data_IF_882542751581
#
_entry.id   IF_882542751581
#
_cell.length_a   1.000
_cell.length_b   1.000
_cell.length_c   1.000
_cell.angle_alpha   90.00
_cell.angle_beta   90.00
_cell.angle_gamma   90.00
#
_symmetry.space_group_name_H-M   'P 1'
#
loop_
_entity.id
_entity.type
_entity.pdbx_description
1 polymer ?
#
# COMPACT_ATOMS: atom_id res chain seq x y z
N UNK A 1 36.39 -16.19 46.41
CA UNK A 1 35.87 -15.18 46.12
C UNK A 1 36.03 -14.00 45.37
N UNK A 2 37.62 -13.86 45.00
CA UNK A 2 38.62 -13.01 44.29
C UNK A 2 37.79 -13.41 42.85
N UNK A 3 38.05 -14.66 42.32
CA UNK A 3 37.27 -15.08 40.78
C UNK A 3 36.00 -14.03 40.45
N UNK A 4 35.28 -14.02 40.87
CA UNK A 4 33.77 -13.50 40.63
C UNK A 4 33.85 -11.98 40.80
N UNK A 5 35.14 -11.64 41.33
CA UNK A 5 34.22 -9.97 41.75
C UNK A 5 35.66 -9.20 40.43
N UNK A 6 36.53 -10.45 39.79
CA UNK A 6 37.24 -9.57 38.85
C UNK A 6 36.67 -10.42 37.79
N UNK A 7 35.44 -11.32 37.16
CA UNK A 7 35.09 -11.83 36.39
C UNK A 7 33.71 -10.55 35.72
N UNK A 8 33.18 -10.32 37.26
CA UNK A 8 31.74 -9.14 36.83
C UNK A 8 32.24 -7.63 36.64
N UNK A 9 34.30 -6.98 37.14
CA UNK A 9 34.63 -5.88 36.78
C UNK A 9 34.78 -6.29 35.53
N UNK A 10 35.21 -7.48 34.90
CA UNK A 10 35.55 -7.39 33.12
C UNK A 10 34.44 -7.52 32.42
N UNK A 11 33.44 -7.81 32.92
CA UNK A 11 32.47 -8.05 32.03
C UNK A 11 31.63 -6.39 31.83
N UNK A 12 31.55 -5.95 33.17
CA UNK A 12 31.00 -4.18 33.63
C UNK A 12 32.25 -3.29 32.72
N UNK A 13 33.20 -3.63 32.53
CA UNK A 13 34.31 -2.67 31.80
C UNK A 13 33.61 -3.03 29.96
N UNK A 14 33.81 -4.36 29.94
CA UNK A 14 33.30 -4.71 28.34
C UNK A 14 31.92 -4.63 27.97
N UNK A 15 30.93 -4.05 28.96
CA UNK A 15 29.60 -3.60 28.71
C UNK A 15 29.57 -2.41 28.47
N UNK A 16 30.35 -1.55 29.25
CA UNK A 16 30.36 0.01 29.28
C UNK A 16 31.27 0.29 28.52
N UNK A 17 31.84 -0.07 27.60
CA UNK A 17 32.95 -0.03 26.32
C UNK A 17 32.45 -0.12 25.07
N UNK A 18 30.77 -1.04 25.16
CA UNK A 18 29.94 -0.68 23.57
C UNK A 18 29.39 0.14 23.28
N UNK A 19 29.86 1.08 22.54
CA UNK A 19 29.34 1.99 21.69
C UNK A 19 27.89 1.58 21.26
N UNK A 20 27.48 2.49 20.63
CA UNK A 20 26.25 2.32 19.68
C UNK A 20 26.66 1.86 18.80
N UNK A 21 26.17 0.77 17.94
CA UNK A 21 26.39 -0.22 16.58
C UNK A 21 25.10 0.32 15.82
N UNK A 22 25.59 1.36 14.97
CA UNK A 22 24.99 1.63 13.95
C UNK A 22 24.72 1.00 12.62
N UNK A 23 25.34 -0.23 12.53
CA UNK A 23 25.04 -1.40 11.62
C UNK A 23 24.26 -2.32 11.83
N UNK A 24 24.36 -2.63 13.20
CA UNK A 24 22.97 -3.41 13.95
C UNK A 24 22.03 -2.84 14.09
N UNK A 25 21.83 -1.57 14.56
CA UNK A 25 20.59 -0.79 14.81
C UNK A 25 20.08 -0.58 12.73
N UNK A 26 20.69 -0.26 11.97
CA UNK A 26 20.02 -0.10 11.09
C UNK A 26 19.55 -1.42 10.15
N UNK A 27 19.95 -3.02 10.34
CA UNK A 27 19.45 -4.17 10.28
C UNK A 27 17.99 -4.25 10.67
N UNK A 28 18.13 -4.06 12.48
CA UNK A 28 17.18 -4.03 13.34
C UNK A 28 16.23 -3.28 12.75
N UNK A 29 16.24 -1.81 12.07
CA UNK A 29 15.81 -0.81 11.62
C UNK A 29 14.63 -1.36 10.65
N UNK A 30 15.47 -1.61 9.28
CA UNK A 30 15.18 -2.32 8.17
C UNK A 30 14.18 -3.11 8.63
N UNK A 31 14.36 -4.50 9.56
CA UNK A 31 13.54 -5.34 9.36
C UNK A 31 11.87 -5.15 10.25
N UNK A 32 11.78 -4.23 10.81
CA UNK A 32 10.99 -3.45 12.05
C UNK A 32 10.06 -2.46 11.19
N UNK A 33 10.96 -1.98 10.12
CA UNK A 33 9.76 -0.87 9.53
C UNK A 33 9.51 -1.83 8.19
N UNK A 34 10.02 -2.70 7.78
CA UNK A 34 9.39 -3.61 6.39
C UNK A 34 8.20 -4.25 7.14
N UNK A 35 8.46 -4.79 8.54
CA UNK A 35 7.28 -5.05 8.89
C UNK A 35 5.86 -4.89 9.16
N UNK A 36 6.40 -3.59 9.64
CA UNK A 36 5.06 -2.63 10.19
C UNK A 36 4.48 -1.87 8.86
N UNK A 37 5.48 -1.95 7.60
CA UNK A 37 5.36 -1.64 6.57
C UNK A 37 4.08 -2.39 5.64
N UNK A 38 4.28 -3.20 5.40
CA UNK A 38 3.78 -4.94 5.19
C UNK A 38 2.50 -4.80 6.20
N UNK A 39 2.34 -4.51 7.05
CA UNK A 39 1.38 -4.87 7.97
C UNK A 39 0.27 -3.63 7.52
N UNK A 40 0.71 -2.59 7.09
CA UNK A 40 0.07 -1.19 7.11
C UNK A 40 -0.32 -1.51 5.79
N UNK A 41 0.60 -2.09 4.82
CA UNK A 41 0.03 -2.02 3.61
C UNK A 41 -0.80 -3.44 3.24
N UNK A 42 -1.41 -4.10 4.10
CA UNK A 42 -2.38 -5.30 4.04
C UNK A 42 -3.62 -4.37 4.76
N UNK A 43 -3.50 -3.61 4.98
CA UNK A 43 -5.02 -2.65 5.81
C UNK A 43 -5.17 -1.92 4.63
N UNK A 44 -4.22 -1.10 4.44
CA UNK A 44 -4.64 -0.16 3.39
C UNK A 44 -4.98 -0.65 1.62
N UNK A 45 -4.63 -1.92 1.24
CA UNK A 45 -5.29 -2.74 0.20
C UNK A 45 -6.94 -2.79 0.35
N UNK A 46 -7.13 -2.84 1.65
CA UNK A 46 -8.71 -3.18 1.65
C UNK A 46 -9.28 -1.18 1.55
N UNK A 47 -10.92 -1.40 1.18
CA UNK A 47 -11.08 -0.13 0.84
C UNK A 47 -11.40 1.20 1.81
N UNK A 48 -10.18 2.05 2.01
CA UNK A 48 -10.52 3.11 2.64
C UNK A 48 -12.00 3.70 3.12
N UNK A 49 -12.38 3.78 1.74
CA UNK A 49 -13.60 4.30 1.72
C UNK A 49 -14.66 3.76 2.31
N UNK A 50 -15.09 2.40 3.21
CA UNK A 50 -15.61 1.80 3.94
C UNK A 50 -15.08 1.29 5.20
N UNK A 51 -13.41 1.59 5.03
CA UNK A 51 -13.38 1.54 6.69
C UNK A 51 -13.62 2.52 7.33
N UNK A 52 -14.40 3.99 7.05
CA UNK A 52 -15.01 4.48 8.08
C UNK A 52 -16.06 4.39 8.44
N UNK A 53 -17.14 3.77 7.62
CA UNK A 53 -18.44 3.75 8.04
C UNK A 53 -18.44 2.39 8.30
N UNK A 54 -17.32 1.12 8.85
CA UNK A 54 -17.22 0.04 9.10
C UNK A 54 -17.71 0.15 10.74
N UNK A 55 -16.52 0.74 11.36
CA UNK A 55 -15.60 1.15 12.16
C UNK A 55 -14.67 -0.35 12.80
N UNK A 56 -14.39 -1.05 11.45
CA UNK A 56 -13.51 -2.16 11.27
C UNK A 56 -11.79 -1.99 11.51
N UNK A 57 -11.53 -2.15 12.88
CA UNK A 57 -10.00 -1.57 12.90
C UNK A 57 -9.73 -1.97 13.83
N UNK A 58 -8.87 -3.26 13.80
CA UNK A 58 -8.00 -3.81 15.14
C UNK A 58 -7.48 -2.83 15.97
N UNK A 59 -6.74 -1.40 15.33
CA UNK A 59 -6.09 -0.52 16.71
C UNK A 59 -7.35 0.93 17.14
N UNK A 60 -8.38 1.12 16.41
CA UNK A 60 -9.48 2.00 16.93
C UNK A 60 -8.66 3.10 15.57
N UNK A 61 -7.60 3.16 14.78
CA UNK A 61 -7.20 4.12 14.20
C UNK A 61 -8.42 4.94 13.48
N UNK A 62 -8.48 5.82 12.40
CA UNK A 62 -8.92 6.11 11.02
C UNK A 62 -7.85 5.33 9.89
N UNK A 63 -9.26 4.98 8.79
CA UNK A 63 -8.07 5.06 7.39
C UNK A 63 -7.06 6.06 7.42
N UNK A 64 -7.56 7.21 7.76
CA UNK A 64 -6.48 8.59 7.23
C UNK A 64 -5.20 8.03 8.22
N UNK A 65 -4.77 8.15 9.48
CA UNK A 65 -4.47 7.28 10.07
C UNK A 65 -3.80 6.06 9.97
N UNK A 66 -4.14 5.56 9.29
CA UNK A 66 -3.40 4.21 8.69
C UNK A 66 -2.07 4.47 7.71
N UNK A 67 -3.03 5.16 6.52
CA UNK A 67 -2.20 6.10 5.52
C UNK A 67 -0.93 6.65 5.79
N UNK A 68 -1.27 7.50 6.97
CA UNK A 68 -0.41 8.70 7.53
C UNK A 68 0.81 7.68 7.80
N UNK A 69 0.79 6.57 8.63
CA UNK A 69 1.43 5.92 9.70
C UNK A 69 2.44 4.78 8.23
N UNK A 70 1.89 4.43 7.31
CA UNK A 70 2.01 3.70 6.49
C UNK A 70 3.68 4.74 5.68
N UNK A 71 2.55 5.33 5.00
CA UNK A 71 3.79 6.44 4.45
C UNK A 71 4.76 7.11 5.33
N UNK A 72 4.76 7.60 6.38
CA UNK A 72 5.89 7.97 7.57
C UNK A 72 6.97 6.74 7.65
N UNK A 73 6.44 5.57 8.12
CA UNK A 73 7.26 4.23 7.89
C UNK A 73 7.72 3.88 6.21
N UNK A 74 7.26 4.12 5.15
CA UNK A 74 7.88 3.57 4.12
C UNK A 74 8.77 4.67 3.71
N UNK A 75 9.22 6.24 4.29
CA UNK A 75 10.24 6.96 4.20
C UNK A 75 11.20 6.85 4.97
N UNK A 76 11.00 5.51 6.38
CA UNK A 76 12.45 5.79 7.04
C UNK A 76 12.48 4.11 6.67
N UNK A 77 11.88 3.73 6.21
CA UNK A 77 12.94 2.17 5.55
C UNK A 77 13.33 2.87 4.80
N UNK A 78 12.56 3.66 3.43
CA UNK A 78 13.70 3.67 2.39
C UNK A 78 15.12 4.98 2.81
N UNK A 79 14.72 5.44 3.62
CA UNK A 79 16.26 6.07 4.50
C UNK A 79 16.87 5.04 5.12
N UNK A 80 16.34 4.08 5.67
CA UNK A 80 17.45 2.72 6.42
C UNK A 80 18.38 2.10 5.60
N UNK A 81 17.39 1.98 4.01
CA UNK A 81 17.97 0.99 3.03
C UNK A 81 19.30 2.35 2.16
N UNK A 82 19.17 3.22 2.09
CA UNK A 82 19.82 4.26 1.75
C UNK A 82 21.22 4.29 2.86
N UNK A 83 21.11 4.22 4.27
CA UNK A 83 22.27 4.40 5.00
C UNK A 83 22.52 2.98 5.30
N UNK A 84 21.93 1.90 5.36
CA UNK A 84 22.46 0.49 4.90
C UNK A 84 23.25 0.20 3.94
N UNK A 85 23.00 0.72 2.41
CA UNK A 85 24.36 0.58 1.15
C UNK A 85 25.29 1.45 1.85
N UNK A 86 25.08 2.65 2.44
CA UNK A 86 26.39 3.36 2.37
C UNK A 86 27.01 3.01 3.93
N UNK A 87 26.70 2.67 4.68
CA UNK A 87 27.39 1.72 6.06
C UNK A 87 27.97 0.45 5.14
N UNK A 88 28.03 -0.10 4.49
CA UNK A 88 27.51 -1.59 4.34
C UNK A 88 28.66 -1.47 2.36
N UNK A 89 28.60 -0.33 2.25
CA UNK A 89 29.11 0.18 0.97
C UNK A 89 30.61 -0.88 0.04
N UNK A 90 31.32 -1.03 0.99
CA UNK A 90 32.58 -1.62 0.78
C UNK A 90 32.75 -3.36 0.63
N UNK A 91 31.53 -3.94 1.88
CA UNK A 91 31.47 -4.80 1.58
C UNK A 91 30.69 -5.27 0.34
N UNK A 92 29.54 -4.67 0.02
CA UNK A 92 28.68 -4.59 -1.21
C UNK A 92 29.87 -4.90 -2.21
N UNK A 93 30.24 -4.26 -2.61
CA UNK A 93 31.22 -3.96 -3.75
C UNK A 93 31.72 -4.92 -3.94
N UNK A 94 33.00 -5.40 -2.75
CA UNK A 94 33.14 -6.56 -2.59
C UNK A 94 32.67 -7.67 -2.94
N UNK A 95 32.42 -8.11 -2.40
CA UNK A 95 30.86 -9.07 -2.70
C UNK A 95 30.67 -9.11 -4.13
N UNK A 96 30.44 -8.36 -4.74
CA UNK A 96 30.00 -8.18 -6.34
C UNK A 96 31.17 -8.27 -7.28
N UNK A 97 32.21 -7.47 -7.26
CA UNK A 97 33.31 -7.72 -7.23
C UNK A 97 34.48 -9.28 -7.28
N UNK A 98 33.82 -9.71 -6.34
CA UNK A 98 34.38 -11.34 -5.91
C UNK A 98 33.20 -12.35 -6.98
N UNK A 99 32.08 -11.94 -6.94
CA UNK A 99 31.51 -12.88 -7.51
C UNK A 99 31.46 -12.38 -9.32
N UNK A 100 31.65 -11.00 -9.34
CA UNK A 100 32.23 -10.69 -11.06
C UNK A 100 33.11 -11.02 -11.87
N UNK A 101 34.51 -11.50 -10.37
CA UNK A 101 35.82 -12.08 -11.15
C UNK A 101 35.68 -13.75 -11.83
N UNK A 102 34.44 -14.51 -11.14
CA UNK A 102 33.70 -15.75 -11.55
C UNK A 102 32.73 -15.81 -12.91
N UNK A 103 32.98 -14.70 -13.87
CA UNK A 103 31.95 -14.46 -14.71
C UNK A 103 31.49 -15.78 -15.81
N UNK A 104 31.02 -16.10 -15.70
CA UNK A 104 30.05 -16.00 -17.00
C UNK A 104 28.93 -15.37 -16.40
N UNK A 105 28.03 -14.70 -16.82
CA UNK A 105 26.84 -14.09 -16.44
C UNK A 105 25.74 -15.05 -15.84
N UNK A 106 25.74 -15.50 -14.54
CA UNK A 106 25.10 -16.45 -13.83
C UNK A 106 23.79 -15.77 -14.20
N UNK A 107 22.90 -16.85 -14.13
CA UNK A 107 22.05 -16.95 -14.46
C UNK A 107 21.20 -16.55 -13.65
N UNK A 108 21.44 -16.38 -12.19
CA UNK A 108 20.58 -15.57 -11.65
C UNK A 108 20.40 -14.02 -11.17
N UNK A 109 21.52 -13.13 -11.81
CA UNK A 109 21.38 -12.63 -11.89
C UNK A 109 20.69 -12.05 -13.16
N UNK A 110 20.89 -12.45 -14.28
CA UNK A 110 19.76 -12.75 -15.64
C UNK A 110 18.52 -12.49 -15.16
N UNK A 111 18.04 -13.76 -14.20
CA UNK A 111 16.82 -13.78 -13.58
C UNK A 111 16.37 -12.44 -12.56
N UNK A 112 17.47 -12.14 -12.01
CA UNK A 112 17.06 -10.85 -11.29
C UNK A 112 16.16 -9.66 -12.20
N UNK A 113 17.54 -9.67 -13.12
CA UNK A 113 17.39 -7.99 -14.04
C UNK A 113 15.86 -8.49 -14.91
N UNK A 114 15.34 -9.80 -15.47
CA UNK A 114 14.03 -10.62 -16.38
C UNK A 114 13.33 -9.79 -15.66
N UNK A 115 13.43 -10.50 -13.94
CA UNK A 115 12.20 -10.15 -13.07
C UNK A 115 11.79 -8.82 -12.82
N UNK A 116 12.57 -7.97 -12.69
CA UNK A 116 13.04 -6.58 -13.12
C UNK A 116 12.07 -5.82 -13.65
N UNK A 117 12.20 -5.99 -14.88
CA UNK A 117 12.35 -5.49 -16.08
C UNK A 117 10.46 -6.41 -16.62
N UNK A 118 10.53 -7.59 -16.54
CA UNK A 118 8.95 -7.68 -16.32
C UNK A 118 7.90 -7.34 -15.49
N UNK A 119 8.64 -6.84 -14.25
CA UNK A 119 7.72 -5.93 -13.31
C UNK A 119 7.33 -4.81 -13.89
N UNK A 120 8.06 -4.31 -14.37
CA UNK A 120 8.12 -3.22 -14.95
C UNK A 120 6.78 -2.71 -16.28
N UNK A 121 7.04 -4.08 -17.04
CA UNK A 121 6.64 -3.94 -18.54
C UNK A 121 4.92 -4.47 -17.71
N UNK A 122 4.92 -5.53 -17.01
CA UNK A 122 3.67 -5.96 -16.89
C UNK A 122 2.56 -5.08 -15.97
N UNK A 123 3.97 -3.48 -14.88
CA UNK A 123 3.08 -2.55 -14.69
C UNK A 123 2.65 -1.75 -15.58
N UNK A 124 3.22 -1.35 -17.05
CA UNK A 124 2.56 -0.68 -17.91
C UNK A 124 1.63 -1.03 -19.26
N UNK A 125 1.89 -2.26 -18.91
CA UNK A 125 1.12 -3.32 -20.10
C UNK A 125 -0.55 -3.93 -19.18
N UNK A 126 -0.43 -3.80 -18.16
CA UNK A 126 -1.28 -4.32 -17.30
C UNK A 126 -1.17 -5.56 -17.06
N UNK A 127 -0.36 -6.70 -17.40
CA UNK A 127 -0.01 -8.04 -17.26
C UNK A 127 0.13 -8.36 -16.19
N UNK A 128 -0.29 -9.74 -15.52
CA UNK A 128 -0.47 -10.23 -14.29
C UNK A 128 1.30 -10.43 -13.82
N UNK A 129 1.44 -10.18 -13.00
CA UNK A 129 0.32 -10.52 -11.82
C UNK A 129 -0.34 -9.16 -11.40
N UNK A 130 0.38 -8.23 -11.89
CA UNK A 130 -0.04 -6.52 -11.87
C UNK A 130 -1.82 -6.50 -11.67
N UNK A 131 -2.70 -6.69 -13.11
CA UNK A 131 -4.10 -6.94 -13.32
C UNK A 131 -4.59 -7.66 -12.68
N UNK A 132 -4.15 -8.88 -12.37
CA UNK A 132 -4.98 -9.81 -11.16
C UNK A 132 -4.79 -9.43 -9.96
N UNK A 133 -3.85 -8.57 -9.51
CA UNK A 133 -3.93 -8.08 -7.90
C UNK A 133 -4.66 -6.92 -7.69
N UNK A 134 -4.73 -5.88 -9.09
CA UNK A 134 -5.52 -4.77 -9.08
C UNK A 134 -7.22 -5.21 -9.50
N UNK A 135 -7.27 -5.81 -10.13
CA UNK A 135 -8.97 -6.40 -10.56
C UNK A 135 -9.37 -6.94 -9.58
N UNK A 136 -8.62 -7.61 -8.76
CA UNK A 136 -9.27 -8.38 -6.91
C UNK A 136 -9.90 -7.63 -6.50
N UNK A 137 -8.68 -6.46 -6.25
CA UNK A 137 -9.02 -4.97 -5.97
C UNK A 137 -10.09 -4.10 -6.20
N UNK A 138 -10.70 -3.94 -7.00
CA UNK A 138 -11.69 -3.43 -7.46
C UNK A 138 -12.66 -4.61 -7.42
N UNK A 139 -12.81 -5.81 -7.68
CA UNK A 139 -13.85 -6.63 -7.18
C UNK A 139 -14.46 -6.46 -5.57
N UNK A 140 -13.21 -6.07 -4.88
CA UNK A 140 -13.81 -6.15 -3.50
C UNK A 140 -14.06 -4.59 -3.25
N UNK A 141 -13.90 -3.44 -4.10
CA UNK A 141 -14.18 -2.35 -3.83
C UNK A 141 -15.84 -2.11 -3.91
N UNK A 142 -16.43 -3.33 -5.23
CA UNK A 142 -17.60 -3.30 -5.72
C UNK A 142 -18.17 -4.16 -4.68
N UNK A 143 -17.61 -4.44 -4.08
CA UNK A 143 -18.84 -5.75 -2.93
C UNK A 143 -19.05 -4.65 -1.90
N UNK A 144 -17.68 -3.92 -1.56
CA UNK A 144 -18.43 -3.25 0.07
C UNK A 144 -18.94 -2.09 -0.67
N UNK A 145 -18.95 -1.09 -2.01
CA UNK A 145 -19.96 -0.31 -2.24
C UNK A 145 -21.13 -0.63 -2.10
N UNK A 146 -21.27 -1.76 -2.63
CA UNK A 146 -23.30 -2.15 -2.91
C UNK A 146 -22.94 -2.33 -1.20
N UNK A 147 -22.96 -3.10 -0.31
CA UNK A 147 -23.08 -3.32 0.78
C UNK A 147 -23.20 -1.36 1.57
N UNK A 148 -22.73 -0.72 1.03
CA UNK A 148 -22.89 0.85 1.99
C UNK A 148 -23.62 1.79 1.32
N UNK A 149 -23.99 1.74 0.19
CA UNK A 149 -24.55 2.63 -0.67
C UNK A 149 -25.73 2.24 -1.46
N UNK A 150 -26.22 0.79 -1.46
CA UNK A 150 -27.30 0.34 -1.81
C UNK A 150 -28.66 1.37 -1.49
N UNK A 151 -28.59 1.45 -0.81
CA UNK A 151 -29.84 2.45 0.35
C UNK A 151 -29.22 3.72 -0.01
N UNK A 152 -28.50 4.43 -0.26
CA UNK A 152 -28.07 6.10 -0.27
C UNK A 152 -29.29 6.40 -1.71
N UNK A 153 -29.51 7.50 -1.59
CA UNK A 153 -29.87 8.35 -3.06
C UNK A 153 -28.50 8.68 -3.45
N UNK A 154 -29.19 9.46 -4.92
CA UNK A 154 -28.30 10.47 -5.70
C UNK A 154 -27.78 11.30 -4.75
N UNK A 155 -28.84 11.96 -3.93
CA UNK A 155 -28.75 13.23 -3.59
C UNK A 155 -27.80 12.76 -2.44
N UNK A 156 -28.28 11.97 -1.61
CA UNK A 156 -26.98 11.35 -0.36
C UNK A 156 -25.58 11.28 -0.86
N UNK A 157 -25.80 10.94 -1.95
CA UNK A 157 -24.24 10.71 -2.50
C UNK A 157 -23.57 11.88 -3.16
N UNK A 158 -24.90 13.15 -3.36
CA UNK A 158 -23.98 14.11 -3.45
C UNK A 158 -23.90 14.76 -2.23
N UNK A 159 -24.86 14.56 -0.94
CA UNK A 159 -24.54 15.36 -0.05
C UNK A 159 -23.44 15.18 1.04
N UNK A 160 -22.67 13.23 0.53
CA UNK A 160 -21.83 12.99 1.56
C UNK A 160 -20.28 13.39 0.79
N UNK A 161 -20.26 13.64 -0.59
CA UNK A 161 -19.25 14.53 -1.24
C UNK A 161 -19.01 16.07 -1.30
N UNK A 162 -20.16 17.04 -0.59
CA UNK A 162 -20.42 17.82 -0.50
C UNK A 162 -20.30 18.77 -2.30
N UNK A 163 -21.21 17.75 -3.09
CA UNK A 163 -21.15 18.50 -4.17
C UNK A 163 -22.97 18.98 -4.43
N UNK A 164 -23.31 19.66 -5.22
CA UNK A 164 -24.52 19.95 -5.91
C UNK A 164 -24.77 19.16 -6.56
N UNK A 165 -25.81 18.45 -6.49
CA UNK A 165 -26.85 17.10 -6.99
C UNK A 165 -27.05 17.38 -8.50
N UNK A 166 -27.24 18.65 -8.63
CA UNK A 166 -27.10 18.75 -10.68
C UNK A 166 -25.90 18.42 -10.96
N UNK A 167 -24.73 18.48 -10.25
CA UNK A 167 -23.61 18.18 -10.79
C UNK A 167 -23.00 16.53 -10.76
N UNK A 168 -23.79 15.75 -10.09
CA UNK A 168 -23.84 14.68 -10.07
C UNK A 168 -24.52 13.94 -11.23
N UNK A 169 -25.75 14.43 -11.50
CA UNK A 169 -26.63 14.02 -13.02
C UNK A 169 -26.10 14.26 -13.59
N UNK A 170 -25.70 16.08 -13.77
CA UNK A 170 -25.06 15.99 -15.21
C UNK A 170 -23.83 14.78 -15.74
N UNK A 171 -22.67 14.99 -14.38
CA UNK A 171 -21.77 13.43 -14.76
C UNK A 171 -22.30 12.29 -14.93
N UNK A 172 -23.57 11.56 -14.71
CA UNK A 172 -23.89 10.35 -15.17
C UNK A 172 -24.67 10.67 -16.35
N UNK A 173 -24.82 11.06 -16.89
CA UNK A 173 -25.63 11.94 -18.25
C UNK A 173 -24.53 12.15 -19.05
N UNK A 174 -23.40 12.07 -18.74
CA UNK A 174 -22.03 11.92 -19.47
C UNK A 174 -21.57 10.37 -20.32
N UNK A 175 -22.51 9.55 -19.52
CA UNK A 175 -22.08 8.29 -19.79
C UNK A 175 -23.38 7.69 -20.09
N UNK A 176 -24.50 8.01 -20.33
CA UNK A 176 -25.83 7.85 -20.35
C UNK A 176 -26.03 7.42 -19.46
N UNK A 177 -25.98 7.33 -18.40
CA UNK A 177 -26.84 7.15 -16.80
C UNK A 177 -28.20 8.19 -16.59
N UNK A 178 -28.77 7.41 -16.76
CA UNK A 178 -30.10 8.48 -16.26
C UNK A 178 -30.53 8.27 -14.23
N UNK A 179 -30.33 8.87 -13.75
CA UNK A 179 -31.02 8.98 -12.53
C UNK A 179 -31.87 9.92 -11.88
N UNK A 180 -32.57 10.28 -11.06
CA UNK A 180 -33.41 11.03 -10.39
C UNK A 180 -32.47 11.07 -8.50
N UNK A 181 -32.75 12.55 -8.37
CA UNK A 181 -32.12 13.01 -6.94
C UNK A 181 -32.38 11.82 -5.20
N UNK A 182 -33.70 11.34 -5.74
CA UNK A 182 -34.47 10.72 -4.46
C UNK A 182 -34.21 9.02 -4.61
N UNK A 183 -33.42 8.80 -6.25
CA UNK A 183 -33.48 6.79 -7.20
C UNK A 183 -32.49 6.97 -5.77
N UNK A 184 -31.90 5.40 -5.48
CA UNK A 184 -31.40 4.87 -4.71
C UNK A 184 -29.88 4.19 -5.70
N UNK A 185 -28.79 4.55 -5.62
CA UNK A 185 -27.89 4.05 -5.83
C UNK A 185 -27.97 1.96 -6.42
N UNK A 186 -28.94 1.45 -5.93
CA UNK A 186 -28.67 0.29 -6.38
C UNK A 186 -29.71 0.29 -7.55
N UNK A 187 -30.49 1.04 -7.51
CA UNK A 187 -31.96 0.74 -8.95
C UNK A 187 -30.69 1.46 -10.16
N UNK A 188 -30.02 2.54 -9.91
CA UNK A 188 -29.43 3.10 -10.85
C UNK A 188 -28.65 2.37 -11.20
N UNK A 189 -27.74 1.63 -10.63
CA UNK A 189 -26.80 0.90 -10.94
C UNK A 189 -27.42 -0.41 -11.97
N UNK A 190 -28.60 -1.13 -10.99
CA UNK A 190 -29.19 -2.09 -12.40
C UNK A 190 -29.94 -1.75 -13.08
N UNK A 191 -30.18 -0.52 -13.37
CA UNK A 191 -30.13 0.20 -14.93
C UNK A 191 -29.39 0.19 -15.86
N UNK A 192 -28.25 1.15 -15.40
CA UNK A 192 -27.20 1.48 -16.23
C UNK A 192 -25.99 0.26 -16.61
N UNK A 193 -26.31 -1.12 -15.56
CA UNK A 193 -25.35 -1.89 -15.88
C UNK A 193 -23.87 -1.05 -15.41
N UNK A 194 -23.69 -0.34 -14.32
CA UNK A 194 -22.39 -0.09 -13.67
C UNK A 194 -22.67 -0.05 -12.53
N UNK A 195 -21.41 -0.95 -11.45
CA UNK A 195 -21.72 -1.11 -10.00
C UNK A 195 -21.48 0.17 -9.27
N UNK A 196 -22.41 -0.22 -8.00
CA UNK A 196 -22.46 0.84 -7.23
C UNK A 196 -21.00 1.92 -6.96
N UNK A 197 -19.69 1.25 -7.36
CA UNK A 197 -18.96 1.49 -7.26
C UNK A 197 -18.45 2.63 -7.91
N UNK A 198 -18.76 2.27 -9.50
CA UNK A 198 -18.61 2.89 -10.39
C UNK A 198 -19.66 4.26 -10.72
N UNK A 199 -20.82 4.44 -10.04
CA UNK A 199 -21.53 5.09 -9.81
C UNK A 199 -20.77 6.12 -9.10
N UNK A 200 -20.03 5.73 -7.82
CA UNK A 200 -19.75 6.60 -7.11
C UNK A 200 -18.10 6.94 -7.61
N UNK A 201 -17.58 6.75 -8.68
CA UNK A 201 -16.18 7.49 -9.07
C UNK A 201 -16.76 8.13 -10.19
N UNK A 202 -17.84 7.97 -10.90
CA UNK A 202 -18.30 9.02 -12.06
C UNK A 202 -19.09 9.94 -11.13
N UNK A 203 -19.58 9.99 -10.19
CA UNK A 203 -20.41 10.81 -9.14
C UNK A 203 -19.33 12.05 -8.89
N UNK A 204 -18.07 11.53 -8.82
CA UNK A 204 -16.72 12.65 -8.21
C UNK A 204 -15.57 13.23 -9.62
N UNK A 205 -16.43 12.92 -10.92
CA UNK A 205 -15.33 13.38 -12.01
C UNK A 205 -15.10 12.58 -12.33
N UNK A 206 -14.58 10.98 -11.69
CA UNK A 206 -13.24 9.80 -11.98
C UNK A 206 -13.89 8.72 -13.29
N UNK A 207 -12.97 8.43 -13.87
CA UNK A 207 -13.73 7.11 -14.63
C UNK A 207 -13.93 5.85 -13.96
N UNK A 208 -15.09 5.73 -14.66
CA UNK A 208 -15.77 4.23 -14.11
C UNK A 208 -14.28 3.09 -13.91
N UNK A 209 -14.52 2.02 -12.86
CA UNK A 209 -13.41 0.88 -12.92
C UNK A 209 -13.26 -0.07 -13.91
N UNK A 210 -14.39 -0.18 -14.74
CA UNK A 210 -14.80 -1.31 -15.41
C UNK A 210 -14.90 -0.84 -17.09
N UNK A 211 -14.03 0.14 -17.44
CA UNK A 211 -13.79 0.34 -18.81
C UNK A 211 -12.28 0.08 -18.81
N UNK A 212 -11.45 -0.80 -19.25
CA UNK A 212 -10.54 -1.46 -20.50
C UNK A 212 -11.15 -2.45 -20.73
#
# INVERSE_FOLDING_TARGET
MVGVAVLKRVKDRSEARRGFNWRVFVVDLLLWTAFIDVLSGIFLYTPGHFAHSLHVNPLGLTFRQWAVWHTIVGFVLTFAILYHVVLNWRPLVAYIRQRARAVALRSEFLWALLLSAYLVVATVLYWPPVSTIWDFRTTLNGVWAYRVWKDDTVADLAKIRRLKVEQVLARFEKYGIEAAPDEKLAEVAKRSGYPVYDLYLIARGREPALRR
#
